data_IF_790956616222
#
_entry.id   IF_790956616222
#
_cell.length_a   1.000
_cell.length_b   1.000
_cell.length_c   1.000
_cell.angle_alpha   90.00
_cell.angle_beta   90.00
_cell.angle_gamma   90.00
#
_symmetry.space_group_name_H-M   'P 1'
#
loop_
_entity.id
_entity.type
_entity.pdbx_description
1 polymer ?
#
# COMPACT_ATOMS: atom_id res chain seq x y z
N UNK A 1 -55.39 -34.95 -16.11
CA UNK A 1 -55.17 -34.12 -17.10
C UNK A 1 -54.20 -32.88 -16.77
N UNK A 2 -53.20 -33.34 -17.36
CA UNK A 2 -51.62 -32.67 -18.02
C UNK A 2 -51.17 -31.17 -16.57
N UNK A 3 -50.68 -31.70 -15.85
CA UNK A 3 -49.85 -30.48 -15.00
C UNK A 3 -48.96 -29.97 -15.98
N UNK A 4 -49.00 -28.72 -16.02
CA UNK A 4 -47.62 -27.56 -16.26
C UNK A 4 -46.77 -27.70 -15.69
N UNK A 5 -45.81 -28.19 -16.40
CA UNK A 5 -44.23 -28.16 -15.67
C UNK A 5 -43.34 -26.97 -16.56
N UNK A 6 -43.34 -25.81 -16.20
CA UNK A 6 -42.68 -24.94 -16.39
C UNK A 6 -41.23 -24.93 -16.67
N UNK A 7 -40.54 -25.37 -18.01
CA UNK A 7 -38.68 -25.12 -17.74
C UNK A 7 -38.47 -23.98 -17.94
N UNK A 8 -37.82 -23.34 -17.00
CA UNK A 8 -37.14 -22.13 -17.07
C UNK A 8 -35.64 -22.85 -17.42
N UNK A 9 -35.07 -22.68 -18.69
CA UNK A 9 -33.63 -23.11 -19.10
C UNK A 9 -32.93 -21.74 -18.35
N UNK A 10 -32.29 -21.78 -17.24
CA UNK A 10 -31.44 -20.68 -17.37
C UNK A 10 -30.22 -21.14 -18.23
N UNK A 11 -29.92 -19.82 -19.26
CA UNK A 11 -28.18 -20.08 -19.83
C UNK A 11 -27.48 -19.61 -19.05
N UNK A 12 -26.49 -20.30 -18.40
CA UNK A 12 -25.45 -20.06 -17.85
C UNK A 12 -24.53 -19.09 -18.86
N UNK A 13 -24.40 -17.62 -18.69
CA UNK A 13 -23.28 -17.21 -19.17
C UNK A 13 -21.75 -17.79 -18.88
N UNK A 14 -21.04 -18.74 -19.61
CA UNK A 14 -20.05 -19.33 -19.78
C UNK A 14 -18.91 -18.17 -20.06
N UNK A 15 -18.87 -17.12 -18.69
CA UNK A 15 -17.83 -16.45 -18.91
C UNK A 15 -16.13 -16.98 -19.50
N UNK A 16 -15.77 -17.52 -20.21
CA UNK A 16 -14.58 -18.00 -20.80
C UNK A 16 -13.40 -17.40 -20.08
N UNK A 17 -13.22 -17.41 -18.49
CA UNK A 17 -11.62 -16.71 -18.26
C UNK A 17 -11.01 -18.16 -18.07
N UNK A 18 -10.58 -18.99 -19.21
CA UNK A 18 -9.90 -19.83 -19.41
C UNK A 18 -8.11 -19.02 -18.88
N UNK A 19 -7.83 -19.83 -17.55
CA UNK A 19 -6.32 -19.32 -16.98
C UNK A 19 -5.54 -20.05 -18.20
N UNK A 20 -4.39 -19.10 -18.69
CA UNK A 20 -4.04 -19.21 -20.18
C UNK A 20 -2.70 -20.83 -19.23
N UNK A 21 -2.63 -21.77 -20.89
CA UNK A 21 -2.05 -22.86 -20.45
C UNK A 21 -0.14 -23.04 -20.06
N UNK A 22 0.15 -23.37 -19.91
CA UNK A 22 2.08 -23.74 -19.49
C UNK A 22 2.60 -22.97 -21.05
N UNK A 23 2.33 -23.31 -22.19
CA UNK A 23 2.62 -22.76 -23.41
C UNK A 23 2.09 -21.95 -23.87
N UNK A 24 0.73 -21.02 -23.26
CA UNK A 24 0.38 -19.81 -23.82
C UNK A 24 1.48 -18.50 -22.74
N UNK A 25 2.19 -19.22 -21.50
CA UNK A 25 3.54 -18.92 -20.85
C UNK A 25 4.59 -18.96 -21.67
N UNK A 26 4.98 -19.97 -22.77
CA UNK A 26 5.98 -19.99 -23.54
C UNK A 26 6.23 -18.97 -24.75
N UNK A 27 4.75 -18.84 -25.04
CA UNK A 27 4.65 -18.02 -26.69
C UNK A 27 5.04 -16.19 -26.01
N UNK A 28 5.09 -15.36 -24.44
CA UNK A 28 5.20 -14.37 -24.14
C UNK A 28 6.77 -13.88 -23.39
N UNK A 29 7.33 -15.32 -24.02
CA UNK A 29 8.87 -15.16 -23.68
C UNK A 29 9.95 -14.93 -24.26
N UNK A 30 9.68 -15.03 -25.58
CA UNK A 30 10.16 -14.60 -27.26
C UNK A 30 10.73 -13.14 -27.39
N UNK A 31 11.14 -12.26 -26.74
CA UNK A 31 11.53 -11.04 -26.81
C UNK A 31 12.22 -10.06 -26.03
N UNK A 32 12.43 -10.44 -24.75
CA UNK A 32 12.78 -9.54 -23.75
C UNK A 32 14.54 -9.87 -23.75
N UNK A 33 15.52 -9.25 -24.28
CA UNK A 33 16.30 -9.21 -23.68
C UNK A 33 16.61 -8.06 -22.86
N UNK A 34 17.70 -7.88 -22.17
CA UNK A 34 18.36 -6.83 -21.75
C UNK A 34 19.24 -5.93 -22.29
N UNK A 35 19.00 -5.57 -23.58
CA UNK A 35 19.76 -4.77 -24.56
C UNK A 35 19.20 -3.69 -25.14
N UNK A 36 20.12 -2.60 -25.70
CA UNK A 36 19.50 -1.86 -26.55
C UNK A 36 18.59 -1.96 -27.69
N UNK A 37 17.60 -1.82 -28.07
CA UNK A 37 16.83 -2.07 -29.14
C UNK A 37 17.33 -1.30 -30.48
N UNK A 38 17.53 -2.27 -31.32
CA UNK A 38 18.01 -1.77 -32.79
C UNK A 38 16.99 -0.42 -33.47
N UNK A 39 17.12 0.38 -33.57
CA UNK A 39 16.10 1.56 -34.18
C UNK A 39 16.43 1.60 -35.39
N UNK A 40 17.07 0.48 -36.63
CA UNK A 40 17.09 0.88 -38.06
C UNK A 40 15.80 1.27 -38.47
N UNK A 41 15.69 2.35 -39.59
CA UNK A 41 14.71 3.18 -40.51
C UNK A 41 14.22 1.76 -41.34
N UNK A 42 13.00 0.82 -41.22
CA UNK A 42 12.23 -0.02 -42.11
C UNK A 42 11.02 0.97 -42.42
N UNK A 43 10.78 0.81 -44.09
CA UNK A 43 9.55 1.17 -44.10
C UNK A 43 7.82 0.63 -44.02
N UNK A 44 8.53 -0.41 -43.82
CA UNK A 44 7.00 -0.97 -42.87
C UNK A 44 6.68 -0.52 -41.25
N UNK A 45 7.66 0.12 -40.68
CA UNK A 45 8.32 -0.06 -39.65
C UNK A 45 8.30 1.56 -39.38
N UNK A 46 6.67 2.11 -39.22
CA UNK A 46 6.60 3.74 -38.82
C UNK A 46 5.51 4.33 -37.79
N UNK A 47 5.63 3.36 -36.64
CA UNK A 47 4.66 4.55 -35.15
C UNK A 47 5.59 4.03 -34.32
N UNK A 48 6.10 5.83 -33.64
CA UNK A 48 6.14 5.61 -32.67
C UNK A 48 5.92 5.60 -31.43
N UNK A 49 5.75 4.35 -30.45
CA UNK A 49 5.07 4.33 -29.44
C UNK A 49 6.08 4.51 -28.36
N UNK A 50 5.50 4.56 -27.53
CA UNK A 50 6.04 4.37 -26.14
C UNK A 50 6.74 3.61 -25.40
N UNK A 51 7.78 2.95 -25.32
CA UNK A 51 8.17 1.78 -24.85
C UNK A 51 9.21 2.28 -23.79
N UNK A 52 9.75 1.43 -23.09
CA UNK A 52 10.99 0.79 -22.44
C UNK A 52 11.62 -0.05 -22.52
N UNK A 53 13.64 0.56 -22.22
CA UNK A 53 14.30 -0.64 -22.64
C UNK A 53 15.07 -0.58 -21.54
N UNK A 54 16.27 -1.42 -21.32
CA UNK A 54 17.05 -1.47 -20.55
C UNK A 54 18.53 -1.07 -20.97
N UNK A 55 19.20 0.34 -20.58
CA UNK A 55 20.27 0.76 -20.70
C UNK A 55 21.31 0.78 -19.60
N UNK A 56 22.12 -0.42 -20.57
CA UNK A 56 23.34 -0.86 -19.83
C UNK A 56 24.11 0.20 -19.19
N UNK A 57 24.56 1.04 -19.73
CA UNK A 57 25.26 2.25 -19.59
C UNK A 57 25.13 3.42 -18.31
N UNK A 58 23.68 3.38 -18.30
CA UNK A 58 22.99 4.46 -17.30
C UNK A 58 22.18 3.15 -16.32
N UNK A 59 22.48 2.17 -16.56
CA UNK A 59 21.76 0.66 -15.48
C UNK A 59 20.68 0.74 -14.75
N UNK A 60 19.99 1.25 -16.00
CA UNK A 60 18.32 1.54 -16.11
C UNK A 60 17.58 1.69 -16.88
N UNK A 61 16.14 0.96 -16.62
CA UNK A 61 15.15 1.06 -17.60
C UNK A 61 14.79 2.68 -18.39
N UNK A 62 14.99 2.60 -19.51
CA UNK A 62 14.62 4.02 -20.03
C UNK A 62 13.51 4.43 -20.86
N UNK A 63 12.54 5.36 -20.78
CA UNK A 63 11.71 5.42 -21.98
C UNK A 63 12.50 5.72 -23.25
N UNK A 64 11.44 5.64 -24.22
CA UNK A 64 12.05 5.91 -25.37
C UNK A 64 10.91 5.73 -26.51
N UNK A 65 10.92 6.24 -27.86
CA UNK A 65 10.15 5.64 -29.01
C UNK A 65 10.38 4.65 -29.66
N UNK A 66 9.86 3.78 -29.24
CA UNK A 66 9.69 2.74 -30.80
C UNK A 66 9.26 3.09 -31.88
N UNK A 67 10.19 2.06 -32.97
CA UNK A 67 9.60 2.36 -34.38
C UNK A 67 8.25 1.34 -34.67
N UNK A 68 8.29 0.39 -33.90
CA UNK A 68 7.28 -0.68 -34.24
C UNK A 68 7.67 -2.25 -34.55
N UNK A 69 8.91 -2.00 -34.95
CA UNK A 69 9.95 -2.97 -35.10
C UNK A 69 10.99 -3.63 -34.31
N UNK A 70 11.14 -5.22 -34.44
CA UNK A 70 12.19 -6.11 -33.72
C UNK A 70 12.00 -5.50 -32.18
N UNK A 71 11.16 -6.52 -31.42
CA UNK A 71 10.73 -6.05 -30.24
C UNK A 71 11.73 -6.73 -28.75
N UNK A 72 13.15 -6.98 -29.94
CA UNK A 72 13.76 -7.88 -28.63
C UNK A 72 14.05 -5.78 -27.84
N UNK A 73 14.12 -6.50 -26.67
CA UNK A 73 14.67 -5.67 -25.63
C UNK A 73 13.52 -4.14 -25.18
N UNK A 74 13.09 -4.47 -25.89
CA UNK A 74 11.47 -3.87 -25.86
C UNK A 74 10.46 -4.79 -24.74
N UNK A 75 9.83 -2.98 -24.05
CA UNK A 75 9.25 -3.70 -23.15
C UNK A 75 7.98 -2.51 -22.87
N UNK A 76 6.64 -2.69 -22.56
CA UNK A 76 5.57 -2.00 -22.82
C UNK A 76 5.50 -0.84 -21.28
N UNK A 77 6.21 -1.11 -20.20
CA UNK A 77 6.15 -0.43 -18.97
C UNK A 77 7.47 -0.33 -18.68
N UNK A 78 7.76 0.54 -17.69
CA UNK A 78 8.89 0.22 -16.74
C UNK A 78 9.30 -0.84 -15.81
N UNK A 79 7.80 -1.08 -15.20
CA UNK A 79 8.41 -2.19 -13.87
C UNK A 79 8.80 -3.18 -14.86
N UNK A 80 7.95 -3.74 -15.82
CA UNK A 80 8.30 -4.93 -16.62
C UNK A 80 9.73 -5.50 -16.94
N UNK A 81 10.31 -4.00 -17.71
CA UNK A 81 11.31 -3.86 -17.52
C UNK A 81 12.70 -4.17 -16.58
N UNK A 82 12.48 -3.31 -15.59
CA UNK A 82 12.98 -3.35 -14.01
C UNK A 82 13.28 -4.53 -13.55
N UNK A 83 11.98 -5.51 -13.29
CA UNK A 83 11.66 -6.96 -12.84
C UNK A 83 12.51 -7.89 -13.83
N UNK A 84 12.80 -7.46 -14.94
CA UNK A 84 13.70 -8.95 -15.97
C UNK A 84 15.39 -8.22 -16.04
N UNK A 85 15.24 -6.98 -16.16
CA UNK A 85 16.28 -6.87 -16.23
C UNK A 85 17.56 -5.75 -14.85
N UNK A 86 16.86 -5.53 -14.44
CA UNK A 86 17.10 -4.67 -12.98
C UNK A 86 16.44 -4.30 -12.08
N UNK A 87 16.96 -6.19 -11.04
CA UNK A 87 15.11 -6.05 -10.07
C UNK A 87 15.90 -4.92 -9.23
N UNK A 88 16.57 -4.66 -8.94
CA UNK A 88 17.16 -3.57 -7.94
C UNK A 88 16.34 -2.17 -7.80
N UNK A 89 15.96 -1.93 -9.72
CA UNK A 89 15.74 -0.82 -9.78
C UNK A 89 14.87 0.40 -9.24
N UNK A 90 14.95 1.23 -8.28
CA UNK A 90 14.02 2.45 -7.77
C UNK A 90 12.84 2.94 -8.59
N UNK A 91 11.91 3.30 -7.37
CA UNK A 91 10.75 3.96 -8.30
C UNK A 91 11.22 5.53 -8.79
N UNK A 92 12.05 5.81 -8.35
CA UNK A 92 12.89 7.10 -9.01
C UNK A 92 11.34 8.11 -8.59
N UNK A 93 11.67 8.49 -9.84
CA UNK A 93 10.24 10.25 -9.73
C UNK A 93 9.00 9.59 -9.21
N UNK A 94 8.83 8.55 -9.53
CA UNK A 94 7.31 7.51 -8.86
C UNK A 94 7.38 7.85 -7.50
N UNK A 95 8.84 7.84 -6.43
CA UNK A 95 8.39 8.10 -5.10
C UNK A 95 8.66 9.48 -4.70
N UNK A 96 8.56 10.22 -5.63
CA UNK A 96 8.40 11.70 -5.09
C UNK A 96 7.14 12.39 -4.86
N UNK A 97 7.02 12.99 -3.74
CA UNK A 97 5.85 13.86 -3.92
C UNK A 97 5.27 14.30 -5.15
N UNK A 98 4.30 14.31 -5.05
CA UNK A 98 3.61 15.59 -6.50
C UNK A 98 3.89 16.87 -6.19
N UNK A 99 3.69 17.20 -7.22
CA UNK A 99 4.68 19.24 -7.88
C UNK A 99 3.20 19.86 -6.73
N UNK A 100 3.75 21.26 -6.63
CA UNK A 100 2.98 21.85 -5.74
C UNK A 100 1.89 22.09 -6.47
N UNK A 101 0.53 21.99 -6.30
CA UNK A 101 -0.99 22.96 -6.37
C UNK A 101 -1.27 23.97 -6.20
N UNK A 102 -1.91 24.86 -7.28
CA UNK A 102 -2.36 25.81 -7.53
C UNK A 102 -2.62 26.63 -6.59
N UNK A 103 -1.75 27.86 -5.80
CA UNK A 103 -2.56 28.39 -4.53
C UNK A 103 -3.14 29.99 -5.19
N UNK A 104 -4.49 29.94 -4.82
CA UNK A 104 -5.24 31.18 -5.14
C UNK A 104 -4.46 32.52 -5.35
N UNK A 105 -3.54 32.62 -4.41
CA UNK A 105 -2.75 33.99 -4.68
C UNK A 105 -1.83 34.35 -5.80
N UNK A 106 -1.67 33.57 -6.99
CA UNK A 106 -0.20 33.37 -7.29
C UNK A 106 -0.86 33.80 -9.76
N UNK A 107 -2.58 32.77 -9.65
CA UNK A 107 -1.86 32.99 -10.99
C UNK A 107 -3.99 33.40 -11.57
N UNK A 108 -3.69 35.10 -11.29
CA UNK A 108 -5.25 35.80 -12.17
C UNK A 108 -5.21 35.52 -13.48
N UNK A 109 -4.26 34.37 -13.89
CA UNK A 109 -4.13 34.79 -15.42
C UNK A 109 -3.84 32.59 -15.95
N UNK A 110 -3.38 31.90 -14.73
CA UNK A 110 -2.62 30.64 -15.18
C UNK A 110 -3.66 29.96 -15.44
N UNK A 111 -3.96 29.18 -16.70
CA UNK A 111 -4.84 28.02 -16.85
C UNK A 111 -4.34 26.46 -16.38
N UNK A 112 -5.50 26.01 -15.87
CA UNK A 112 -5.11 25.18 -14.20
C UNK A 112 -5.54 23.30 -15.76
N UNK A 113 -4.05 22.70 -15.40
CA UNK A 113 -4.45 21.76 -15.79
C UNK A 113 -4.78 20.76 -15.04
N UNK A 114 -5.37 19.71 -15.77
CA UNK A 114 -5.76 18.29 -14.91
C UNK A 114 -4.29 17.41 -15.02
N UNK A 115 -3.14 17.04 -14.30
CA UNK A 115 -2.16 15.84 -14.40
C UNK A 115 -2.52 14.90 -13.29
N UNK A 116 -1.80 13.88 -13.38
CA UNK A 116 -1.70 12.82 -13.08
C UNK A 116 -0.40 12.66 -11.79
N UNK A 117 -0.54 12.18 -11.07
CA UNK A 117 1.24 11.96 -10.10
C UNK A 117 0.83 10.34 -9.69
N UNK A 118 1.90 9.60 -9.61
CA UNK A 118 2.17 8.10 -9.10
C UNK A 118 1.79 8.74 -7.43
N UNK A 119 1.35 8.09 -6.68
CA UNK A 119 0.90 7.81 -5.43
C UNK A 119 1.13 6.48 -5.07
N UNK A 120 2.54 6.17 -4.29
CA UNK A 120 3.24 4.90 -4.43
C UNK A 120 2.54 4.33 -3.15
N UNK A 121 2.38 5.12 -2.55
CA UNK A 121 1.35 4.45 -1.14
C UNK A 121 -0.03 3.67 -1.57
N UNK A 122 -0.46 4.85 -2.68
CA UNK A 122 -1.89 3.74 -2.96
C UNK A 122 -1.79 2.89 -4.12
N UNK A 123 -0.55 2.86 -4.61
CA UNK A 123 -0.31 2.12 -6.23
C UNK A 123 -0.94 2.60 -7.24
N UNK A 124 -1.09 3.77 -7.05
CA UNK A 124 -1.95 4.33 -8.08
C UNK A 124 -1.46 5.85 -8.83
N UNK A 125 -2.40 6.39 -9.33
CA UNK A 125 -2.48 7.12 -10.30
C UNK A 125 -3.29 8.44 -10.58
N UNK A 126 -2.75 9.37 -9.15
CA UNK A 126 -4.00 9.85 -8.46
C UNK A 126 -4.43 11.45 -9.62
N UNK A 127 -5.40 12.07 -9.90
CA UNK A 127 -5.40 13.39 -10.24
C UNK A 127 -5.44 14.39 -9.34
N UNK A 128 -4.56 15.29 -9.65
CA UNK A 128 -4.43 17.15 -9.01
C UNK A 128 -4.56 18.34 -10.31
N UNK A 129 -4.57 19.20 -9.99
CA UNK A 129 -4.58 20.70 -10.82
C UNK A 129 -3.17 20.95 -10.21
N UNK A 130 -2.56 21.78 -11.58
CA UNK A 130 -1.38 22.81 -11.26
C UNK A 130 -1.65 23.47 -12.28
N UNK A 131 -0.93 24.91 -12.36
CA UNK A 131 -0.86 26.33 -12.68
C UNK A 131 0.18 26.35 -13.39
N UNK A 132 1.27 25.65 -12.91
CA UNK A 132 2.76 26.15 -13.95
C UNK A 132 2.85 25.00 -14.31
N UNK A 133 3.93 24.91 -15.49
CA UNK A 133 5.01 24.02 -16.02
C UNK A 133 5.69 23.05 -15.23
N UNK A 134 5.24 21.91 -15.54
CA UNK A 134 6.05 20.72 -14.09
C UNK A 134 7.74 20.42 -14.92
N UNK A 135 8.29 21.53 -15.40
CA UNK A 135 9.59 21.26 -16.03
C UNK A 135 10.31 20.11 -17.12
N UNK A 136 11.04 19.48 -17.29
CA UNK A 136 11.27 18.77 -18.40
C UNK A 136 10.39 17.41 -18.51
N UNK A 137 10.42 16.70 -19.16
CA UNK A 137 9.69 14.97 -19.32
C UNK A 137 10.05 14.43 -18.53
N UNK A 138 9.65 13.72 -17.29
CA UNK A 138 9.64 12.55 -16.49
C UNK A 138 11.10 13.01 -15.84
N UNK A 139 11.35 14.76 -15.34
CA UNK A 139 11.97 15.42 -14.13
C UNK A 139 10.85 15.40 -12.81
N UNK A 140 9.50 15.10 -12.59
CA UNK A 140 8.75 15.05 -11.72
C UNK A 140 7.53 13.99 -11.78
N UNK A 141 7.51 13.54 -10.36
CA UNK A 141 6.11 12.49 -10.39
C UNK A 141 4.92 13.69 -11.01
N UNK A 142 4.84 14.05 -12.16
CA UNK A 142 3.80 14.52 -12.55
C UNK A 142 3.22 14.28 -14.14
N UNK A 143 2.60 13.76 -14.74
CA UNK A 143 1.80 13.27 -15.50
C UNK A 143 0.90 13.95 -16.68
N UNK A 144 0.96 14.20 -17.65
CA UNK A 144 0.01 14.66 -18.74
C UNK A 144 -1.48 13.84 -19.13
N UNK A 145 -0.75 12.65 -18.68
CA UNK A 145 -2.40 11.91 -18.77
C UNK A 145 -1.80 10.31 -18.08
N UNK A 146 -3.10 9.40 -17.31
CA UNK A 146 -2.97 8.79 -16.49
C UNK A 146 -2.36 7.20 -17.38
N UNK A 147 -2.31 7.15 -19.06
CA UNK A 147 -1.71 6.02 -18.88
C UNK A 147 -0.23 6.00 -19.16
N UNK A 148 0.07 7.70 -19.65
CA UNK A 148 1.96 8.07 -19.14
C UNK A 148 2.46 7.57 -17.91
N UNK A 149 1.51 7.91 -16.63
CA UNK A 149 1.81 7.56 -15.42
C UNK A 149 1.81 6.13 -14.78
N UNK A 150 0.93 5.72 -15.60
CA UNK A 150 0.58 3.80 -15.24
C UNK A 150 1.60 3.63 -16.28
N UNK A 151 2.37 3.95 -17.63
CA UNK A 151 3.39 2.75 -17.74
C UNK A 151 4.50 3.25 -17.48
N UNK A 152 4.50 4.62 -16.53
CA UNK A 152 5.75 5.03 -16.18
C UNK A 152 6.63 3.78 -14.44
N UNK A 153 4.83 4.33 -13.86
CA UNK A 153 5.54 3.84 -12.48
C UNK A 153 4.07 2.94 -11.66
N UNK A 154 3.28 2.38 -12.92
CA UNK A 154 2.44 1.24 -12.12
C UNK A 154 3.47 0.25 -12.11
N UNK A 155 3.07 -0.25 -10.82
CA UNK A 155 3.54 -1.30 -10.56
C UNK A 155 4.62 -1.52 -8.96
N UNK A 156 5.41 -0.20 -9.25
CA UNK A 156 6.43 0.33 -8.57
C UNK A 156 5.91 0.39 -6.88
N UNK A 157 6.45 -0.01 -5.83
CA UNK A 157 5.84 -0.04 -4.75
C UNK A 157 6.81 0.19 -3.17
N UNK A 158 6.22 0.50 -2.44
CA UNK A 158 7.29 0.74 -1.08
C UNK A 158 8.32 0.36 -1.05
N UNK A 159 8.80 -0.65 -1.59
CA UNK A 159 9.92 -1.36 -1.73
C UNK A 159 10.92 -1.43 -2.57
N UNK A 160 10.41 -0.94 -3.56
CA UNK A 160 11.07 -0.07 -4.63
C UNK A 160 11.81 1.32 -4.18
N UNK A 161 11.87 1.81 -3.36
CA UNK A 161 12.23 3.43 -2.91
C UNK A 161 13.63 3.05 -2.37
N UNK A 162 14.20 4.63 -3.22
CA UNK A 162 15.88 4.44 -2.96
C UNK A 162 16.33 5.07 -1.28
N UNK A 163 15.30 5.53 -0.80
CA UNK A 163 15.68 6.37 0.53
C UNK A 163 15.46 4.76 1.26
N UNK A 164 16.32 4.77 2.67
CA UNK A 164 16.31 4.06 3.63
C UNK A 164 15.40 4.27 4.75
N UNK A 165 14.18 4.54 4.05
CA UNK A 165 12.87 5.54 4.50
C UNK A 165 12.06 4.96 4.11
N UNK A 166 11.60 3.78 3.28
CA UNK A 166 10.42 2.97 2.51
C UNK A 166 9.71 2.59 4.08
N UNK A 167 10.50 2.21 4.85
CA UNK A 167 9.24 1.01 6.16
C UNK A 167 8.86 2.11 6.86
N UNK A 168 9.18 3.31 7.00
CA UNK A 168 8.76 4.85 7.87
C UNK A 168 7.78 5.48 7.22
N UNK A 169 7.78 5.45 6.46
CA UNK A 169 6.78 5.74 4.86
C UNK A 169 5.57 4.86 4.80
N UNK A 170 5.92 3.51 5.18
CA UNK A 170 4.61 2.56 5.30
C UNK A 170 4.77 2.72 6.68
N UNK A 171 5.48 2.90 7.84
CA UNK A 171 4.66 3.09 9.39
C UNK A 171 3.58 4.24 8.96
N UNK A 172 4.35 5.13 8.34
CA UNK A 172 3.61 6.40 8.70
C UNK A 172 2.14 6.08 8.18
N UNK A 173 1.93 5.46 6.57
CA UNK A 173 1.04 4.89 5.83
C UNK A 173 0.35 4.09 6.78
N UNK A 174 0.85 3.15 7.50
CA UNK A 174 -0.22 2.32 8.69
C UNK A 174 -0.86 3.10 9.81
N UNK A 175 -0.33 4.08 9.99
CA UNK A 175 -0.65 4.99 11.39
C UNK A 175 -1.43 6.35 10.59
N UNK A 176 -0.72 6.87 9.53
CA UNK A 176 -1.84 8.50 8.84
C UNK A 176 -3.20 7.96 8.40
N UNK A 177 -4.21 7.54 9.65
CA UNK A 177 -5.74 6.93 8.78
C UNK A 177 -6.41 7.40 9.50
N UNK A 178 -7.57 7.91 8.99
CA UNK A 178 -9.01 8.44 10.30
C UNK A 178 -9.92 7.13 10.20
N UNK A 179 -9.39 5.79 9.67
CA UNK A 179 -10.07 4.46 10.02
C UNK A 179 -9.50 4.49 11.69
N UNK A 180 -10.42 3.32 12.61
CA UNK A 180 -9.79 2.91 13.41
C UNK A 180 -8.63 1.97 13.11
N UNK A 181 -7.97 1.25 14.17
CA UNK A 181 -6.51 0.66 13.40
C UNK A 181 -7.19 -0.90 14.39
N UNK A 182 -7.26 -2.06 14.38
CA UNK A 182 -7.75 -2.85 14.80
C UNK A 182 -6.33 -3.95 15.46
N UNK A 183 -6.45 -4.36 16.54
CA UNK A 183 -5.33 -5.25 16.99
C UNK A 183 -6.40 -6.88 16.44
N UNK A 184 -5.81 -7.67 15.18
CA UNK A 184 -6.87 -8.47 15.12
C UNK A 184 -6.24 -9.76 15.83
N UNK A 185 -5.20 -10.16 15.66
CA UNK A 185 -4.65 -11.16 16.33
C UNK A 185 -3.17 -10.89 16.68
N UNK A 186 -2.87 -11.48 17.76
CA UNK A 186 -1.49 -11.25 18.76
C UNK A 186 -0.71 -12.69 18.19
N UNK A 187 0.83 -12.76 18.55
CA UNK A 187 1.62 -14.14 17.96
C UNK A 187 2.62 -13.95 19.27
N UNK A 188 2.90 -15.03 20.08
CA UNK A 188 3.71 -14.82 21.34
C UNK A 188 4.27 -16.29 21.78
N UNK A 189 5.94 -15.84 21.74
CA UNK A 189 6.46 -17.63 22.14
C UNK A 189 6.15 -18.56 23.65
N UNK A 190 5.77 -17.69 24.39
CA UNK A 190 5.25 -18.27 26.03
C UNK A 190 3.95 -17.59 26.82
N UNK A 191 3.38 -18.58 27.08
CA UNK A 191 2.06 -18.71 27.94
C UNK A 191 1.87 -17.03 29.42
N UNK A 192 2.81 -16.69 29.57
CA UNK A 192 3.12 -15.75 30.67
C UNK A 192 2.96 -14.17 29.85
N UNK A 193 1.98 -13.31 29.79
CA UNK A 193 2.52 -12.30 30.25
C UNK A 193 2.31 -11.49 28.60
N UNK A 194 1.35 -11.00 27.75
CA UNK A 194 1.53 -10.04 27.01
C UNK A 194 0.27 -9.37 27.55
N UNK A 195 0.11 -8.20 27.26
CA UNK A 195 -1.57 -7.19 28.01
C UNK A 195 -2.47 -7.78 26.71
N UNK A 196 -3.56 -8.84 26.71
CA UNK A 196 -4.53 -9.46 26.05
C UNK A 196 -5.39 -8.58 26.38
N UNK A 197 -5.72 -7.39 25.95
CA UNK A 197 -6.78 -6.55 25.65
C UNK A 197 -8.14 -6.97 24.62
N UNK A 198 -8.66 -7.66 24.89
CA UNK A 198 -9.62 -7.68 23.76
C UNK A 198 -10.51 -6.81 23.42
N UNK A 199 -10.54 -6.60 21.74
CA UNK A 199 -11.66 -5.53 21.00
C UNK A 199 -10.55 -4.77 21.09
N UNK A 200 -9.28 -4.49 21.13
CA UNK A 200 -8.05 -3.51 21.18
C UNK A 200 -8.31 -2.74 19.83
N UNK A 201 -8.12 -1.72 19.80
CA UNK A 201 -7.66 -0.59 18.99
C UNK A 201 -7.43 0.57 19.26
N UNK A 202 -6.86 0.92 17.84
CA UNK A 202 -6.42 2.43 17.60
C UNK A 202 -6.57 3.70 17.24
N UNK A 203 -6.95 4.64 17.81
CA UNK A 203 -7.90 5.83 16.81
C UNK A 203 -6.61 6.94 16.97
N UNK A 204 -6.69 7.53 16.06
CA UNK A 204 -5.52 8.27 15.35
C UNK A 204 -5.86 9.64 16.09
N UNK A 205 -5.33 10.57 17.03
CA UNK A 205 -5.62 11.67 17.42
C UNK A 205 -4.94 12.61 16.91
N UNK A 206 -3.57 12.63 16.74
CA UNK A 206 -2.57 13.66 15.81
C UNK A 206 -1.57 12.89 15.47
N UNK A 207 -0.82 12.86 14.48
CA UNK A 207 0.35 12.82 13.89
C UNK A 207 0.67 13.67 13.01
N UNK A 208 2.09 14.58 13.10
CA UNK A 208 2.58 15.51 13.31
C UNK A 208 4.12 16.00 13.22
N UNK A 209 4.66 16.31 12.26
CA UNK A 209 6.61 16.20 12.03
C UNK A 209 6.92 16.69 13.81
N UNK A 210 8.02 15.70 14.26
CA UNK A 210 7.97 16.32 15.54
C UNK A 210 8.94 17.35 15.47
N UNK A 211 9.12 18.08 16.44
CA UNK A 211 9.60 19.92 16.95
C UNK A 211 11.30 19.24 17.26
N UNK A 212 10.91 17.91 17.78
CA UNK A 212 12.29 17.73 18.71
C UNK A 212 13.52 17.42 18.39
N UNK A 213 14.86 18.46 18.60
CA UNK A 213 16.26 18.23 18.29
C UNK A 213 16.88 17.36 19.16
N UNK A 214 16.74 16.26 18.70
CA UNK A 214 17.62 15.36 20.02
C UNK A 214 18.47 14.01 18.85
N UNK A 215 19.11 13.29 20.22
CA UNK A 215 20.05 12.33 19.59
C UNK A 215 19.97 11.59 18.84
N UNK A 216 18.30 10.88 18.82
CA UNK A 216 17.70 10.31 17.82
C UNK A 216 16.81 10.90 16.68
N UNK A 217 16.84 10.83 15.70
CA UNK A 217 15.99 11.46 14.43
C UNK A 217 14.26 10.88 14.39
N UNK A 218 13.57 11.05 15.56
CA UNK A 218 11.98 10.87 15.34
C UNK A 218 11.35 11.98 14.73
N UNK A 219 10.80 11.48 13.41
CA UNK A 219 10.42 12.39 12.36
C UNK A 219 9.04 12.99 12.76
N UNK A 220 8.28 12.27 13.99
CA UNK A 220 6.75 12.57 13.85
C UNK A 220 6.53 12.28 15.33
N UNK A 221 5.79 13.27 16.12
CA UNK A 221 4.69 12.47 17.29
C UNK A 221 3.54 11.93 17.07
N UNK A 222 3.10 10.83 17.87
CA UNK A 222 1.97 10.83 17.17
C UNK A 222 1.20 10.27 18.53
N UNK A 223 -0.07 10.58 18.62
CA UNK A 223 -0.62 10.49 19.96
C UNK A 223 -2.48 9.79 19.38
N UNK A 224 -2.42 8.94 19.90
CA UNK A 224 -3.77 7.90 19.59
C UNK A 224 -4.82 7.67 20.92
N UNK A 225 -5.89 7.26 20.81
CA UNK A 225 -6.81 6.69 21.93
C UNK A 225 -6.44 5.20 21.86
N UNK A 226 -6.40 4.42 22.47
CA UNK A 226 -6.15 2.71 22.73
C UNK A 226 -7.89 2.49 23.66
N UNK A 227 -8.59 2.01 22.99
CA UNK A 227 -9.80 0.82 23.54
C UNK A 227 -9.79 -0.24 23.59
N UNK A 228 -10.20 -0.56 24.46
CA UNK A 228 -10.11 -2.50 25.24
C UNK A 228 -11.50 -2.48 25.20
N UNK A 229 -11.91 -3.72 25.51
CA UNK A 229 -13.02 -4.85 26.51
C UNK A 229 -12.26 -5.08 27.60
N UNK A 230 -13.02 -5.09 28.47
CA UNK A 230 -12.78 -6.06 29.92
C UNK A 230 -14.14 -6.31 30.31
N UNK A 231 -14.68 -7.60 30.97
CA UNK A 231 -15.97 -7.96 31.55
C UNK A 231 -17.50 -6.88 30.57
N UNK A 232 -17.46 -7.00 29.53
CA UNK A 232 -17.94 -5.95 28.92
C UNK A 232 -18.19 -4.63 28.80
N UNK A 233 -17.28 -4.26 29.45
CA UNK A 233 -16.97 -2.64 29.72
C UNK A 233 -16.10 -2.19 29.03
N UNK A 234 -16.24 -0.90 27.93
CA UNK A 234 -15.15 -0.39 27.66
C UNK A 234 -14.10 0.69 28.01
N UNK A 235 -13.31 0.16 28.30
CA UNK A 235 -11.47 1.67 28.42
C UNK A 235 -11.11 1.94 27.14
N UNK A 236 -11.11 3.72 27.87
CA UNK A 236 -9.92 3.90 26.78
C UNK A 236 -8.49 4.97 27.80
N UNK A 237 -8.15 5.28 26.76
CA UNK A 237 -6.87 5.96 27.23
C UNK A 237 -6.13 6.58 26.59
N UNK A 238 -5.48 7.58 26.52
CA UNK A 238 -5.00 8.54 25.25
C UNK A 238 -3.48 7.86 25.61
N UNK A 239 -2.85 7.71 24.55
CA UNK A 239 -1.35 7.45 25.09
C UNK A 239 -0.63 8.40 23.45
N UNK A 240 0.42 8.31 24.06
CA UNK A 240 1.61 9.32 22.99
C UNK A 240 2.90 8.62 23.08
N UNK A 241 3.62 8.55 21.52
CA UNK A 241 4.72 8.02 21.62
C UNK A 241 5.74 9.40 20.24
N UNK A 242 6.74 8.79 20.22
CA UNK A 242 7.29 9.36 18.79
C UNK A 242 7.84 7.84 17.80
N UNK A 243 7.48 8.30 16.46
CA UNK A 243 7.46 7.73 14.95
C UNK A 243 8.97 8.22 14.39
N UNK A 244 9.77 7.06 14.13
CA UNK A 244 11.20 7.62 13.52
C UNK A 244 11.70 6.14 13.15
N UNK A 245 13.18 6.45 13.44
CA UNK A 245 14.38 5.53 13.55
C UNK A 245 14.85 5.24 14.48
N UNK A 246 15.13 4.23 14.76
CA UNK A 246 16.44 3.46 15.87
C UNK A 246 17.62 3.52 15.07
N UNK A 247 17.35 3.24 14.01
CA UNK A 247 18.35 3.16 13.30
C UNK A 247 18.04 3.18 11.79
N UNK A 248 19.27 3.35 10.95
CA UNK A 248 18.82 3.41 9.40
C UNK A 248 18.26 2.75 8.93
N UNK A 249 17.48 1.41 9.01
CA UNK A 249 16.84 0.50 8.39
C UNK A 249 15.48 -0.05 9.25
N UNK A 250 15.54 0.85 10.81
CA UNK A 250 14.10 -0.60 11.41
C UNK A 250 13.54 0.82 11.55
N UNK A 251 11.61 1.72 11.07
CA UNK A 251 11.34 2.22 11.33
C UNK A 251 10.48 1.51 12.92
N UNK A 252 10.86 2.57 13.89
CA UNK A 252 9.85 2.30 15.01
C UNK A 252 9.20 3.23 15.67
N UNK A 253 7.95 2.81 16.27
CA UNK A 253 6.91 4.10 17.63
C UNK A 253 7.34 3.52 18.71
N UNK A 254 7.57 4.59 19.53
CA UNK A 254 8.11 4.06 20.99
C UNK A 254 6.29 4.96 21.60
N UNK A 255 5.64 3.98 22.33
CA UNK A 255 4.45 4.08 22.83
C UNK A 255 4.81 4.45 24.33
N UNK A 256 4.65 5.61 25.20
CA UNK A 256 5.10 5.70 26.29
C UNK A 256 3.59 5.66 27.26
N UNK A 257 4.13 5.18 28.42
CA UNK A 257 3.03 5.04 29.53
C UNK A 257 3.83 4.89 31.01
N UNK A 258 2.84 6.14 32.19
CA UNK A 258 3.63 6.73 32.87
C UNK A 258 3.87 5.66 34.23
N UNK A 259 3.00 4.67 34.29
CA UNK A 259 3.54 3.67 35.38
C UNK A 259 4.46 2.51 35.10
N UNK A 260 4.60 2.41 33.75
CA UNK A 260 5.12 0.63 33.44
C UNK A 260 6.10 0.23 32.25
N UNK A 261 6.71 1.75 32.17
CA UNK A 261 7.39 1.43 30.78
C UNK A 261 7.08 2.36 29.78
N UNK A 262 8.05 2.31 28.87
CA UNK A 262 7.40 2.34 27.34
C UNK A 262 7.60 0.71 26.72
N UNK A 263 6.69 0.59 25.56
CA UNK A 263 6.59 -0.43 24.33
C UNK A 263 7.39 0.03 23.23
N UNK A 264 8.38 -0.69 22.93
CA UNK A 264 8.66 -0.36 21.80
C UNK A 264 7.86 -0.71 20.44
N UNK A 265 7.39 -0.70 19.42
CA UNK A 265 6.81 -1.03 18.09
C UNK A 265 7.74 -1.24 16.96
N UNK A 266 8.28 -1.88 16.65
CA UNK A 266 8.59 -1.79 14.85
C UNK A 266 7.85 -2.36 13.82
N UNK A 267 7.68 -2.25 12.57
CA UNK A 267 7.06 -2.48 11.86
C UNK A 267 7.56 -3.63 10.98
N UNK A 268 7.12 -4.62 10.86
CA UNK A 268 7.87 -5.61 10.24
C UNK A 268 7.28 -6.00 8.92
N UNK A 269 5.78 -5.60 8.65
CA UNK A 269 5.12 -5.44 7.20
C UNK A 269 4.13 -5.03 7.25
N UNK A 270 3.70 -4.35 6.37
CA UNK A 270 2.88 -3.54 5.78
C UNK A 270 1.69 -3.17 4.34
N UNK A 271 0.63 -3.87 4.48
CA UNK A 271 -0.12 -4.08 2.86
C UNK A 271 -0.66 -2.92 2.88
N UNK A 272 -0.86 -1.73 2.12
CA UNK A 272 -1.43 -0.54 1.57
C UNK A 272 -2.45 -0.93 0.96
N UNK A 273 -2.26 -2.40 -0.09
CA UNK A 273 -3.52 -2.48 -0.63
C UNK A 273 -4.08 -3.47 -0.04
N UNK A 274 -3.86 -4.54 1.18
CA UNK A 274 -5.00 -5.52 2.11
C UNK A 274 -5.85 -4.47 3.54
N UNK A 275 -4.76 -3.24 3.62
CA UNK A 275 -4.97 -2.76 4.67
C UNK A 275 -4.69 -3.19 6.22
N UNK A 276 -3.87 -4.21 5.79
CA UNK A 276 -3.09 -4.83 7.15
C UNK A 276 -1.80 -5.08 7.44
N UNK A 277 -1.17 -5.03 8.44
CA UNK A 277 0.09 -5.17 8.63
C UNK A 277 0.38 -5.77 9.99
N UNK A 278 2.10 -5.89 9.99
CA UNK A 278 2.71 -6.46 11.27
C UNK A 278 3.47 -5.96 12.16
N UNK A 279 3.52 -5.89 13.60
CA UNK A 279 4.42 -4.96 14.23
C UNK A 279 4.88 -6.05 15.41
N UNK A 280 6.13 -5.88 15.50
CA UNK A 280 6.55 -6.58 16.73
C UNK A 280 6.50 -5.48 17.88
N UNK A 281 6.02 -6.06 18.78
CA UNK A 281 6.04 -5.44 20.30
C UNK A 281 7.20 -5.79 20.83
N UNK A 282 7.60 -4.79 21.89
CA UNK A 282 8.92 -5.02 22.46
C UNK A 282 8.32 -4.38 24.27
N UNK A 283 8.45 -4.86 24.98
CA UNK A 283 8.34 -4.26 26.39
C UNK A 283 9.27 -5.12 27.37
N UNK A 284 10.35 -4.53 28.27
CA UNK A 284 11.34 -4.91 29.14
C UNK A 284 11.86 -6.36 27.84
N UNK A 285 11.63 -7.27 28.68
CA UNK A 285 12.46 -8.80 28.36
C UNK A 285 11.33 -9.38 26.95
N UNK A 286 9.93 -8.99 26.84
CA UNK A 286 8.87 -9.82 26.28
C UNK A 286 8.59 -8.89 25.08
N UNK A 287 8.36 -10.02 24.22
CA UNK A 287 8.33 -9.51 22.36
C UNK A 287 6.95 -10.61 22.34
N UNK A 288 6.02 -9.80 21.85
CA UNK A 288 5.61 -10.37 20.82
C UNK A 288 4.81 -9.56 19.50
N UNK A 289 4.17 -10.48 18.24
CA UNK A 289 3.49 -9.95 17.16
C UNK A 289 2.07 -9.42 17.29
N UNK A 290 1.93 -8.32 16.23
CA UNK A 290 0.39 -7.96 16.40
C UNK A 290 0.01 -7.57 15.27
N UNK A 291 -0.94 -8.18 14.96
CA UNK A 291 -1.87 -8.26 13.32
C UNK A 291 -2.65 -7.03 13.49
N UNK A 292 -2.00 -5.90 12.82
CA UNK A 292 -2.91 -4.97 12.33
C UNK A 292 -3.66 -5.04 11.51
N UNK A 293 -4.84 -4.60 11.82
CA UNK A 293 -6.03 -4.18 10.60
C UNK A 293 -7.13 -2.93 10.37
N UNK A 294 -7.23 -2.57 9.65
CA UNK A 294 -8.06 -0.95 9.42
C UNK A 294 -9.13 -1.86 9.76
N UNK A 295 -10.13 -0.63 10.20
CA UNK A 295 -11.71 -1.18 10.32
C UNK A 295 -13.01 -1.29 8.87
N UNK A 296 -12.05 -1.06 7.85
CA UNK A 296 -13.02 -1.11 6.37
C UNK A 296 -12.81 -2.24 5.97
N UNK A 297 -11.39 -2.83 6.29
CA UNK A 297 -11.03 -4.11 5.92
C UNK A 297 -11.48 -5.29 6.64
N UNK A 298 -11.74 -4.90 7.71
CA UNK A 298 -12.72 -5.84 8.43
C UNK A 298 -14.10 -6.01 8.73
N UNK A 299 -14.72 -4.87 8.17
CA UNK A 299 -15.88 -4.92 8.09
C UNK A 299 -16.53 -5.88 6.77
N UNK A 300 -15.40 -5.57 4.98
CA UNK A 300 -15.43 -6.35 3.95
C UNK A 300 -15.36 -7.40 4.27
N UNK A 301 -14.40 -8.22 4.85
CA UNK A 301 -14.23 -9.39 5.11
C UNK A 301 -15.90 -10.20 5.70
N UNK A 302 -16.40 -9.63 6.82
CA UNK A 302 -17.56 -10.04 7.48
C UNK A 302 -18.52 -10.21 6.55
N UNK A 303 -19.14 -9.52 4.94
CA UNK A 303 -20.00 -9.39 4.04
C UNK A 303 -19.88 -10.57 2.98
N UNK A 304 -18.15 -11.09 2.92
CA UNK A 304 -17.62 -12.03 2.46
C UNK A 304 -17.56 -13.75 3.11
N UNK A 305 -17.87 -13.70 4.46
CA UNK A 305 -17.76 -15.43 5.28
C UNK A 305 -16.17 -15.11 5.76
N UNK A 306 -16.18 -14.44 5.90
CA UNK A 306 -14.80 -13.95 7.51
C UNK A 306 -13.50 -14.51 7.04
N UNK A 307 -12.54 -14.86 5.48
CA UNK A 307 -11.62 -15.18 5.71
C UNK A 307 -10.60 -13.98 5.42
N UNK A 308 -10.18 -14.05 5.96
CA UNK A 308 -8.50 -12.87 5.90
C UNK A 308 -7.38 -13.36 5.71
N UNK A 309 -7.37 -14.49 4.85
CA UNK A 309 -5.90 -15.17 4.20
C UNK A 309 -5.08 -14.53 4.22
N UNK A 310 -4.71 -13.32 3.55
CA UNK A 310 -4.40 -12.97 2.93
C UNK A 310 -3.04 -11.58 4.04
N UNK A 311 -4.13 -11.34 5.21
CA UNK A 311 -3.32 -10.80 6.34
C UNK A 311 -2.74 -11.93 7.08
N UNK A 312 -4.01 -12.94 7.46
CA UNK A 312 -2.95 -14.20 8.25
C UNK A 312 -1.87 -15.10 8.11
N UNK A 313 -1.60 -15.02 6.57
CA UNK A 313 -0.32 -15.88 5.99
C UNK A 313 0.77 -15.14 6.25
N UNK A 314 0.60 -13.60 6.16
CA UNK A 314 1.69 -12.59 6.12
C UNK A 314 2.36 -12.63 7.91
N UNK A 315 0.81 -12.97 8.75
CA UNK A 315 1.36 -12.87 10.26
C UNK A 315 2.30 -14.01 10.82
N UNK A 316 1.62 -15.57 10.30
CA UNK A 316 2.61 -16.61 10.05
C UNK A 316 3.71 -16.73 9.45
N UNK A 317 4.11 -16.30 8.64
CA UNK A 317 5.23 -16.32 7.76
C UNK A 317 6.59 -14.93 8.57
N UNK A 318 5.91 -14.42 9.17
CA UNK A 318 6.76 -13.20 9.72
C UNK A 318 6.52 -13.29 11.11
N UNK A 319 6.04 -14.18 11.89
CA UNK A 319 6.13 -14.68 13.27
C UNK A 319 6.24 -16.37 13.18
N UNK A 320 7.21 -16.80 12.53
CA UNK A 320 7.37 -18.14 12.65
C UNK A 320 7.50 -18.56 14.54
N UNK A 321 6.63 -19.96 14.83
CA UNK A 321 6.97 -20.57 16.10
C UNK A 321 6.78 -19.93 17.10
N UNK A 322 5.85 -19.10 16.91
CA UNK A 322 4.74 -18.81 17.93
C UNK A 322 3.51 -19.17 18.14
N UNK A 323 2.49 -18.52 19.52
CA UNK A 323 1.23 -19.25 19.97
C UNK A 323 0.29 -18.06 19.07
N UNK A 324 -0.33 -18.24 18.19
CA UNK A 324 -1.57 -17.13 17.45
C UNK A 324 -2.82 -17.22 18.12
N UNK A 325 -3.18 -16.10 18.82
CA UNK A 325 -4.37 -15.60 19.32
C UNK A 325 -5.47 -14.64 18.59
N UNK A 326 -6.51 -14.89 18.42
CA UNK A 326 -7.41 -14.05 18.24
C UNK A 326 -8.02 -13.04 18.98
N UNK A 327 -7.90 -11.69 18.75
CA UNK A 327 -8.50 -10.83 19.82
C UNK A 327 -9.68 -9.91 19.25
N UNK A 328 -10.23 -10.23 18.54
CA UNK A 328 -11.85 -9.53 18.37
C UNK A 328 -12.49 -10.76 17.70
N UNK A 329 -13.33 -11.55 18.93
CA UNK A 329 -14.22 -11.90 18.94
C UNK A 329 -15.51 -11.29 18.18
N UNK A 330 -16.41 -12.06 17.54
CA UNK A 330 -17.77 -11.74 16.72
C UNK A 330 -18.32 -10.54 17.97
N UNK A 331 -18.38 -10.67 19.37
CA UNK A 331 -18.86 -9.98 20.58
C UNK A 331 -18.44 -8.44 20.44
N UNK A 332 -17.39 -8.50 19.84
CA UNK A 332 -16.81 -6.95 20.08
C UNK A 332 -17.80 -5.79 19.47
N UNK A 333 -18.08 -4.46 20.75
CA UNK A 333 -19.20 -3.83 20.31
C UNK A 333 -18.32 -2.82 19.09
N UNK A 334 -18.86 -2.52 18.19
CA UNK A 334 -18.65 -1.21 17.22
C UNK A 334 -18.23 -1.48 15.91
N UNK A 335 -17.32 -3.07 16.07
CA UNK A 335 -16.48 -3.39 14.78
C UNK A 335 -18.07 -4.02 13.75
N UNK A 336 -18.64 -4.42 14.01
CA UNK A 336 -20.16 -5.54 13.47
C UNK A 336 -21.36 -4.43 13.10
N UNK A 337 -21.56 -3.30 13.52
CA UNK A 337 -22.77 -2.79 13.43
C UNK A 337 -22.56 -2.25 11.98
N UNK A 338 -23.41 -2.49 11.58
CA UNK A 338 -24.14 -1.96 9.71
C UNK A 338 -24.06 -0.27 10.03
N UNK A 339 -23.09 0.40 9.77
CA UNK A 339 -23.70 1.92 9.68
C UNK A 339 -25.39 2.00 8.79
N UNK A 340 -26.56 2.47 9.52
CA UNK A 340 -27.99 2.42 9.28
C UNK A 340 -27.36 3.60 8.15
N UNK A 341 -27.67 3.35 7.02
CA UNK A 341 -27.76 4.41 5.78
C UNK A 341 -29.45 4.92 6.33
N UNK A 342 -28.86 6.20 6.57
CA UNK A 342 -30.06 7.27 6.77
C UNK A 342 -30.87 7.10 5.71
N UNK A 343 -31.75 6.23 4.92
CA UNK A 343 -32.94 7.03 4.50
C UNK A 343 -33.18 7.98 4.37
N UNK A 344 -32.51 9.36 3.72
CA UNK A 344 -33.61 10.66 3.84
C UNK A 344 -34.76 9.91 3.07
N UNK A 345 -35.78 9.67 4.13
CA UNK A 345 -37.17 9.83 3.60
C UNK A 345 -37.63 11.70 3.41
N UNK A 346 -37.26 11.99 2.12
CA UNK A 346 -38.01 12.78 1.55
C UNK A 346 -39.44 12.57 1.35
N UNK A 347 -40.37 13.50 2.36
CA UNK A 347 -41.62 12.88 1.92
C UNK A 347 -42.16 14.32 0.86
#
# INVERSE_FOLDING_TARGET
>A
MNAHVLLVIAMALIHAGGNPTPKDRKHKAKGYGCSTPIMEYEPYCGTLISKYYYNRTARRCQHFRWNGCLRNGVYDTRIDCANHCSPDEDASICEKSRPSECTESSDSKGYVKTQYFYNITSQSCETYNICSGVGEFLTANSFNSKTLCILQCGGFTLNHTKSGRSDGRQLLGMLDTEENIWIYKISYNNSLFGPIHTCAKYKKFTLTKSTHMGLYPYDYDYSFFYEWVINQRTYQTRYSGHVGYYNETSPEYVVYYTDDGSVMKKLVHWSHKNKCGIVKASRRKHEWCELHVWEDRLRMSLELKGNHTDCQEELTKHCPNSTEQEVIPRSCPNVFFRRAVKLNQTL
#
